data_IF_097354715511
#
_entry.id   IF_097354715511
#
_cell.length_a   1.000
_cell.length_b   1.000
_cell.length_c   1.000
_cell.angle_alpha   90.00
_cell.angle_beta   90.00
_cell.angle_gamma   90.00
#
_symmetry.space_group_name_H-M   'P 1'
#
loop_
_entity.id
_entity.type
_entity.pdbx_description
1 polymer ?
#
# COMPACT_ATOMS: atom_id res chain seq x y z
N UNK A 1 26.25 9.08 -25.23
CA UNK A 1 26.27 9.24 -24.40
C UNK A 1 27.65 9.32 -23.42
N UNK A 2 28.27 10.13 -22.48
CA UNK A 2 29.01 9.53 -21.72
C UNK A 2 29.33 8.55 -20.92
N UNK A 3 30.05 7.47 -20.85
CA UNK A 3 30.41 6.71 -19.48
C UNK A 3 29.91 6.91 -18.67
N UNK A 4 30.10 7.59 -17.32
CA UNK A 4 29.34 7.89 -16.00
C UNK A 4 28.02 8.58 -16.22
N UNK A 5 27.18 8.66 -17.70
CA UNK A 5 26.04 8.37 -17.46
C UNK A 5 25.39 7.56 -17.57
N UNK A 6 25.98 6.42 -18.13
CA UNK A 6 25.14 4.79 -18.44
C UNK A 6 25.31 4.25 -17.26
N UNK A 7 26.22 4.92 -16.45
CA UNK A 7 27.31 3.60 -15.02
C UNK A 7 25.64 4.40 -14.21
N UNK A 8 25.60 5.68 -14.19
CA UNK A 8 24.34 6.70 -12.99
C UNK A 8 22.78 5.49 -13.56
N UNK A 9 22.59 5.79 -14.73
CA UNK A 9 21.31 5.17 -15.21
C UNK A 9 21.25 3.87 -14.64
N UNK A 10 22.21 3.07 -14.80
CA UNK A 10 21.98 1.46 -14.79
C UNK A 10 21.86 1.33 -13.23
N UNK A 11 22.68 2.11 -12.39
CA UNK A 11 22.87 2.28 -10.68
C UNK A 11 21.39 2.47 -10.48
N UNK A 12 20.33 3.87 -10.93
CA UNK A 12 19.28 4.53 -10.96
C UNK A 12 18.38 2.67 -11.10
N UNK A 13 18.22 2.70 -11.91
CA UNK A 13 17.81 1.44 -12.67
C UNK A 13 17.63 0.29 -11.76
N UNK A 14 18.81 0.07 -11.07
CA UNK A 14 19.28 -0.98 -10.23
C UNK A 14 18.38 -1.17 -8.80
N UNK A 15 18.60 0.40 -8.30
CA UNK A 15 18.04 1.05 -7.39
C UNK A 15 16.50 0.41 -7.10
N UNK A 16 15.75 1.10 -8.38
CA UNK A 16 14.77 0.81 -8.42
C UNK A 16 13.95 -0.62 -8.38
N UNK A 17 14.69 -1.12 -9.05
CA UNK A 17 14.47 -2.90 -9.36
C UNK A 17 14.21 -3.46 -8.04
N UNK A 18 15.07 -3.12 -6.79
CA UNK A 18 15.59 -3.87 -5.91
C UNK A 18 14.45 -3.36 -4.45
N UNK A 19 14.36 -2.05 -4.81
CA UNK A 19 12.77 -1.60 -4.42
C UNK A 19 11.75 -1.98 -4.08
N UNK A 20 11.40 -2.81 -5.36
CA UNK A 20 10.34 -2.67 -5.96
C UNK A 20 10.14 -4.95 -5.70
N UNK A 21 10.98 -5.49 -5.26
CA UNK A 21 11.28 -6.80 -4.99
C UNK A 21 10.07 -7.45 -4.06
N UNK A 22 10.13 -6.05 -2.81
CA UNK A 22 9.65 -6.67 -1.59
C UNK A 22 7.99 -6.54 -2.01
N UNK A 23 7.75 -5.69 -2.71
CA UNK A 23 6.47 -5.30 -2.76
C UNK A 23 5.39 -6.09 -2.59
N UNK A 24 5.40 -7.14 -3.54
CA UNK A 24 4.87 -8.43 -3.31
C UNK A 24 4.18 -9.46 -2.11
N UNK A 25 5.39 -9.05 -1.13
CA UNK A 25 5.70 -9.91 -0.17
C UNK A 25 4.34 -10.32 0.92
N UNK A 26 4.51 -11.47 1.28
CA UNK A 26 2.61 -11.67 2.11
C UNK A 26 2.87 -10.46 3.68
N UNK A 27 1.86 -9.79 3.12
CA UNK A 27 1.29 -9.24 5.03
C UNK A 27 0.70 -10.18 5.45
N UNK A 28 1.08 -10.34 7.14
CA UNK A 28 0.86 -11.22 7.89
C UNK A 28 0.55 -10.40 9.23
N UNK A 29 1.40 -9.69 9.63
CA UNK A 29 1.51 -9.64 11.05
C UNK A 29 1.90 -7.56 10.71
N UNK A 30 2.17 -7.07 12.18
CA UNK A 30 3.03 -5.30 12.77
C UNK A 30 1.28 -4.76 12.14
N UNK A 31 1.73 -3.78 11.62
CA UNK A 31 1.34 -1.88 11.39
C UNK A 31 0.24 -2.04 10.08
N UNK A 32 1.42 -2.55 9.19
CA UNK A 32 0.71 -3.10 7.97
C UNK A 32 -0.03 -3.66 7.92
N UNK A 33 -0.63 -4.93 8.54
CA UNK A 33 -1.83 -5.32 8.22
C UNK A 33 -2.69 -5.46 8.87
N UNK A 34 -2.44 -4.29 10.38
CA UNK A 34 -3.74 -3.61 10.78
C UNK A 34 -4.01 -2.51 9.96
N UNK A 35 -3.50 -1.69 9.29
CA UNK A 35 -4.24 -0.79 8.14
C UNK A 35 -4.75 -1.67 7.15
N UNK A 36 -4.12 -2.58 6.45
CA UNK A 36 -5.20 -3.41 5.80
C UNK A 36 -6.88 -3.59 6.01
N UNK A 37 -6.77 -4.24 7.28
CA UNK A 37 -8.11 -4.31 8.06
C UNK A 37 -9.03 -3.50 7.85
N UNK A 38 -8.76 -1.67 8.13
CA UNK A 38 -8.94 -0.73 7.95
C UNK A 38 -9.34 -0.45 6.41
N UNK A 39 -8.80 -0.87 5.54
CA UNK A 39 -8.84 -0.47 4.26
C UNK A 39 -10.02 -1.32 3.84
N UNK A 40 -9.89 -2.79 4.47
CA UNK A 40 -10.98 -3.74 3.70
C UNK A 40 -12.35 -3.61 4.33
N UNK A 41 -12.36 -2.78 5.77
CA UNK A 41 -13.68 -2.73 6.24
C UNK A 41 -14.09 -1.28 6.02
N UNK A 42 -13.23 -0.79 5.37
CA UNK A 42 -13.65 0.89 4.52
C UNK A 42 -14.82 -0.04 3.17
N UNK A 43 -13.76 -0.90 2.44
CA UNK A 43 -14.66 -1.10 1.36
C UNK A 43 -15.97 -2.38 1.84
N UNK A 44 -15.93 -2.42 2.57
CA UNK A 44 -17.01 -3.42 3.06
C UNK A 44 -18.10 -2.81 3.36
N UNK A 45 -17.93 -1.45 4.26
CA UNK A 45 -18.99 -0.95 5.35
C UNK A 45 -19.22 0.09 4.31
N UNK A 46 -18.41 0.59 3.60
CA UNK A 46 -18.55 2.09 3.18
C UNK A 46 -18.42 3.29 3.97
N UNK A 47 -17.84 2.75 5.22
CA UNK A 47 -17.51 4.23 6.55
C UNK A 47 -16.31 4.26 6.24
N UNK A 48 -16.31 6.00 5.73
CA UNK A 48 -14.86 6.11 4.89
C UNK A 48 -14.31 7.30 6.06
N UNK A 49 -14.90 7.83 6.99
CA UNK A 49 -14.51 8.37 8.58
C UNK A 49 -13.93 7.71 9.43
N UNK A 50 -14.49 7.24 10.36
CA UNK A 50 -14.71 5.86 11.44
C UNK A 50 -14.22 4.41 10.79
N UNK A 51 -14.03 4.07 10.00
CA UNK A 51 -13.45 2.79 9.75
C UNK A 51 -13.21 1.88 10.66
N UNK A 52 -13.75 0.90 11.57
CA UNK A 52 -13.75 0.18 12.57
C UNK A 52 -13.09 -1.03 12.26
N UNK A 53 -12.12 -1.63 12.52
CA UNK A 53 -11.43 -2.75 12.25
C UNK A 53 -11.77 -3.47 13.53
N UNK A 54 -13.07 -4.91 12.61
CA UNK A 54 -12.90 -5.49 13.94
C UNK A 54 -14.41 -4.90 14.78
N UNK A 55 -14.93 -3.63 14.18
CA UNK A 55 -16.05 -3.43 14.92
C UNK A 55 -15.81 -2.68 16.07
N UNK A 56 -14.96 -2.42 16.97
CA UNK A 56 -14.44 -1.84 17.87
C UNK A 56 -12.92 -0.97 17.84
N UNK A 57 -11.84 -1.33 16.78
CA UNK A 57 -10.59 -0.88 17.65
C UNK A 57 -10.64 0.67 16.43
N UNK A 58 -10.57 1.57 16.67
CA UNK A 58 -9.80 2.67 16.16
C UNK A 58 -8.60 2.60 15.35
N UNK A 59 -8.89 2.63 14.01
CA UNK A 59 -7.78 3.13 13.61
C UNK A 59 -6.26 4.39 13.40
N UNK A 60 -5.65 4.01 13.94
CA UNK A 60 -4.58 4.83 14.72
C UNK A 60 -3.78 5.56 13.86
N UNK A 61 -4.31 5.58 12.71
CA UNK A 61 -3.87 7.16 11.42
C UNK A 61 -5.09 7.68 10.95
N UNK A 62 -4.63 9.32 10.75
CA UNK A 62 -5.38 9.82 9.69
C UNK A 62 -6.53 8.83 8.23
N UNK A 63 -7.15 9.22 7.68
CA UNK A 63 -7.84 8.28 7.05
C UNK A 63 -7.07 8.40 5.90
N UNK A 64 -6.68 9.44 5.84
CA UNK A 64 -5.89 9.78 3.97
C UNK A 64 -5.15 8.77 3.45
N UNK A 65 -4.43 8.15 4.29
CA UNK A 65 -3.87 6.73 4.04
C UNK A 65 -4.92 5.72 3.02
N UNK A 66 -5.58 5.43 4.32
CA UNK A 66 -6.78 4.57 3.77
C UNK A 66 -7.29 4.61 2.47
N UNK A 67 -7.95 6.60 2.58
CA UNK A 67 -8.36 6.40 1.21
C UNK A 67 -7.83 6.61 -0.12
N UNK A 68 -6.49 6.62 -0.17
CA UNK A 68 -5.65 6.26 -1.47
C UNK A 68 -5.32 4.90 -1.43
N UNK A 69 -5.32 3.98 -0.34
CA UNK A 69 -5.22 2.07 -0.40
C UNK A 69 -6.83 2.03 -0.49
N UNK A 70 -7.45 2.00 -0.69
CA UNK A 70 -8.90 1.70 -0.90
C UNK A 70 -9.48 2.10 -2.45
N UNK A 71 -8.92 3.32 -3.05
CA UNK A 71 -8.47 3.74 -4.48
C UNK A 71 -8.15 3.08 -5.21
N UNK A 72 -6.79 2.57 -4.71
CA UNK A 72 -6.22 2.00 -5.45
C UNK A 72 -6.51 0.44 -5.38
N UNK A 73 -6.93 -0.34 -4.27
CA UNK A 73 -7.50 -1.53 -3.71
C UNK A 73 -9.55 -1.79 -5.30
N UNK A 74 -9.68 -0.30 -5.10
CA UNK A 74 -11.09 -0.22 -5.97
C UNK A 74 -10.60 0.34 -7.60
N UNK A 75 -9.63 0.37 -7.90
CA UNK A 75 -9.13 0.70 -9.92
C UNK A 75 -8.58 -0.42 -9.89
N UNK A 76 -7.67 -1.36 -8.94
CA UNK A 76 -7.37 -2.16 -9.71
C UNK A 76 -8.79 -3.74 -9.43
N UNK A 77 -9.72 -3.93 -8.85
CA UNK A 77 -10.63 -4.98 -8.89
C UNK A 77 -10.41 -6.04 -7.73
N UNK A 78 -8.69 -5.99 -7.93
CA UNK A 78 -8.23 -7.04 -7.16
C UNK A 78 -8.81 -7.05 -5.57
N UNK A 79 -9.07 -6.02 -4.60
CA UNK A 79 -9.42 -5.48 -3.58
C UNK A 79 -7.68 -5.50 -2.53
N UNK A 80 -8.39 -5.93 -1.44
CA UNK A 80 -6.91 -5.42 -0.81
C UNK A 80 -5.76 -6.32 -0.68
N UNK A 81 -4.75 -6.05 -0.97
CA UNK A 81 -3.52 -6.73 -1.72
C UNK A 81 -2.05 -6.09 -1.16
N UNK A 82 -1.21 -6.76 -1.31
CA UNK A 82 0.26 -6.39 -1.18
C UNK A 82 0.19 -5.19 -1.88
N UNK A 83 -0.05 -5.41 -3.37
CA UNK A 83 0.19 -3.82 -4.13
C UNK A 83 -0.25 -2.91 -4.16
N UNK A 84 -1.76 -3.25 -3.61
CA UNK A 84 -2.97 -1.88 -3.51
C UNK A 84 -2.28 -1.34 -1.94
N UNK A 85 -2.09 -1.94 -1.17
CA UNK A 85 -2.00 -1.61 0.24
C UNK A 85 -0.78 -0.90 0.21
N UNK A 86 0.86 -1.27 -0.28
CA UNK A 86 1.31 -0.36 -0.72
C UNK A 86 1.70 0.74 -1.29
N UNK A 87 0.86 0.96 -2.54
CA UNK A 87 0.90 1.58 -3.67
C UNK A 87 0.75 3.28 -2.88
N UNK A 88 0.43 3.17 -1.87
CA UNK A 88 0.09 5.04 -1.59
C UNK A 88 1.81 5.12 -0.76
N UNK A 89 2.05 4.28 -0.21
CA UNK A 89 3.97 4.27 0.46
C UNK A 89 5.17 4.22 0.03
#
# INVERSE_FOLDING_TARGET
MRPPVLAAAALVALTVVLAALPIGSDIYEGGEAREGLVVREMLRTGDWILPLWNGSVVPSKPPLFHWLAAAAAALTGAGVTEHTLRAPS
#
